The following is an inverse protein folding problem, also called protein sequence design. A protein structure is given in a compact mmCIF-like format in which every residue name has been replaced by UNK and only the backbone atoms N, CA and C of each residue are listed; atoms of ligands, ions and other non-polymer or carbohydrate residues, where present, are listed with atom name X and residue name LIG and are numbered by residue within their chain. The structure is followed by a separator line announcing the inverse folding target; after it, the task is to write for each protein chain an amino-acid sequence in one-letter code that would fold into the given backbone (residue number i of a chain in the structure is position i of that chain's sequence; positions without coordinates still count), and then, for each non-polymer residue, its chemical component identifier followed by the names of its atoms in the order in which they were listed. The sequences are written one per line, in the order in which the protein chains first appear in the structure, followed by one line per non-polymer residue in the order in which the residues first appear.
data_IF_005844663915
#
_entry.id   IF_005844663915
#
_cell.length_a   1.000
_cell.length_b   1.000
_cell.length_c   1.000
_cell.angle_alpha   90.00
_cell.angle_beta   90.00
_cell.angle_gamma   90.00
#
_symmetry.space_group_name_H-M   'P 1'
#
loop_
_entity.id
_entity.type
_entity.pdbx_description
1 polymer ?
#
# COMPACT_ATOMS: atom_id res chain seq x y z
N UNK A 1 -0.69 9.50 -40.08
CA UNK A 1 -1.32 9.11 -38.34
C UNK A 1 -0.54 9.76 -37.54
N UNK A 2 -0.73 10.74 -36.18
CA UNK A 2 -0.10 11.38 -35.65
C UNK A 2 0.36 10.21 -35.12
N UNK A 3 1.50 10.45 -34.25
CA UNK A 3 2.11 9.78 -33.01
C UNK A 3 1.66 9.95 -31.71
N UNK A 4 1.58 8.78 -31.28
CA UNK A 4 0.66 8.78 -30.07
C UNK A 4 1.17 9.75 -29.02
N UNK A 5 0.30 9.89 -28.31
CA UNK A 5 0.77 11.35 -27.24
C UNK A 5 1.92 10.72 -26.54
N UNK A 6 2.61 11.37 -25.82
CA UNK A 6 3.46 10.13 -24.71
C UNK A 6 2.91 10.36 -23.64
N UNK A 7 2.80 8.99 -23.31
CA UNK A 7 2.50 9.26 -21.74
C UNK A 7 3.10 10.06 -20.46
N UNK A 8 2.80 10.95 -19.44
CA UNK A 8 3.13 11.52 -18.06
C UNK A 8 3.58 10.75 -17.32
N UNK A 9 4.93 10.98 -16.78
CA UNK A 9 5.25 10.44 -15.35
C UNK A 9 3.87 10.93 -14.21
N UNK A 10 4.25 9.90 -14.11
CA UNK A 10 2.91 9.82 -12.74
C UNK A 10 3.44 10.52 -11.73
N UNK A 11 4.85 10.90 -11.41
CA UNK A 11 5.31 11.75 -10.24
C UNK A 11 5.40 12.95 -10.73
N UNK A 12 6.56 13.20 -11.50
CA UNK A 12 7.13 14.49 -12.43
C UNK A 12 6.26 15.40 -13.25
N UNK A 13 5.59 14.18 -13.53
CA UNK A 13 4.08 15.00 -14.65
C UNK A 13 4.73 15.23 -16.04
N UNK A 14 6.45 15.13 -15.88
CA UNK A 14 7.62 15.19 -17.57
C UNK A 14 6.49 14.37 -18.72
N UNK A 15 6.18 15.25 -19.93
CA UNK A 15 6.29 13.98 -21.10
C UNK A 15 7.75 13.98 -21.57
N UNK A 16 8.82 14.31 -20.95
CA UNK A 16 10.20 14.03 -21.76
C UNK A 16 11.07 12.93 -21.01
N UNK A 17 11.84 12.67 -21.64
CA UNK A 17 12.59 11.66 -21.42
C UNK A 17 12.08 9.87 -21.88
N UNK A 18 12.85 9.02 -21.44
CA UNK A 18 12.67 7.05 -21.39
C UNK A 18 11.54 6.69 -19.95
N UNK A 19 10.70 6.16 -20.58
CA UNK A 19 9.88 5.98 -19.23
C UNK A 19 10.54 4.46 -19.10
N UNK A 20 10.85 4.47 -17.14
CA UNK A 20 11.04 2.95 -17.03
C UNK A 20 10.16 2.14 -16.53
N UNK A 21 10.52 1.09 -16.65
CA UNK A 21 9.50 -0.31 -16.48
C UNK A 21 9.93 -0.56 -14.73
N UNK A 22 9.43 0.63 -13.91
CA UNK A 22 9.93 0.26 -12.35
C UNK A 22 9.25 -0.59 -12.02
N UNK A 23 9.82 -0.95 -11.08
CA UNK A 23 9.30 -2.45 -10.00
C UNK A 23 8.48 -2.28 -9.03
N UNK A 24 7.27 -2.72 -8.86
CA UNK A 24 6.54 -2.22 -7.78
C UNK A 24 6.90 -2.46 -6.32
N UNK A 25 7.90 -3.71 -6.47
CA UNK A 25 9.19 -3.88 -5.03
C UNK A 25 10.58 -3.87 -5.69
N UNK A 26 11.45 -3.47 -5.36
CA UNK A 26 12.65 -3.61 -5.72
C UNK A 26 13.14 -5.15 -5.89
N UNK A 27 13.80 -5.00 -6.93
CA UNK A 27 14.02 -6.67 -7.81
C UNK A 27 15.48 -7.03 -7.17
N UNK A 28 16.05 -6.03 -6.41
CA UNK A 28 17.46 -6.57 -5.63
C UNK A 28 17.04 -7.53 -4.35
N UNK A 29 15.68 -7.03 -4.07
CA UNK A 29 15.15 -7.86 -2.64
C UNK A 29 14.93 -9.34 -3.05
N UNK A 30 14.35 -9.41 -4.44
CA UNK A 30 14.33 -10.98 -5.13
C UNK A 30 15.62 -11.86 -4.83
N UNK A 31 16.77 -11.15 -4.31
CA UNK A 31 17.88 -12.18 -4.76
C UNK A 31 18.40 -12.47 -2.79
N UNK A 32 17.90 -11.23 -1.83
CA UNK A 32 17.54 -11.02 -0.75
C UNK A 32 16.85 -12.19 0.39
N UNK A 33 15.67 -12.40 -0.66
CA UNK A 33 14.40 -13.52 0.31
C UNK A 33 14.20 -13.99 -0.41
N UNK A 34 13.69 -15.39 0.11
CA UNK A 34 12.51 -16.59 -0.17
C UNK A 34 11.23 -15.83 -1.04
N UNK A 35 11.59 -16.25 -2.22
CA UNK A 35 9.98 -15.71 -2.90
C UNK A 35 9.48 -16.94 -3.77
N UNK A 36 7.64 -16.69 -3.71
CA UNK A 36 7.06 -18.01 -4.16
C UNK A 36 6.89 -17.73 -5.73
N UNK A 37 6.77 -18.62 -6.54
CA UNK A 37 6.97 -18.60 -8.31
C UNK A 37 5.27 -17.87 -8.21
N UNK A 38 4.61 -18.12 -7.92
CA UNK A 38 3.42 -17.25 -8.35
C UNK A 38 3.18 -16.50 -6.95
N UNK A 39 2.37 -15.40 -7.24
CA UNK A 39 1.92 -14.21 -6.69
C UNK A 39 -0.06 -14.07 -7.16
N UNK A 40 -0.60 -13.85 -5.88
CA UNK A 40 -2.16 -13.25 -6.16
C UNK A 40 -1.92 -12.08 -6.04
N UNK A 41 -3.20 -11.40 -6.80
CA UNK A 41 -3.55 -10.18 -7.04
C UNK A 41 -5.28 -9.78 -7.08
N UNK A 42 -5.06 -8.71 -5.78
CA UNK A 42 -6.87 -8.73 -6.05
C UNK A 42 -7.00 -7.26 -5.76
N UNK A 43 -7.80 -7.01 -6.18
CA UNK A 43 -8.30 -5.83 -6.86
C UNK A 43 -10.35 -5.54 -5.86
N UNK A 44 -10.14 -4.59 -4.91
CA UNK A 44 -11.63 -4.60 -4.98
C UNK A 44 -12.26 -3.24 -5.24
N UNK A 45 -13.07 -2.81 -5.32
CA UNK A 45 -14.28 -1.42 -5.42
C UNK A 45 -14.95 -1.45 -4.66
N UNK A 46 -15.38 -0.70 -3.91
CA UNK A 46 -16.58 -0.03 -3.21
C UNK A 46 -16.79 -1.50 -2.34
N UNK A 47 -16.06 -2.13 -1.77
CA UNK A 47 -16.25 -3.63 -1.10
C UNK A 47 -16.43 -4.74 -1.44
N UNK A 48 -16.66 -4.48 -3.20
CA UNK A 48 -16.43 -5.59 -3.65
C UNK A 48 -15.39 -6.44 -4.17
N UNK A 49 -15.17 -7.65 -4.51
CA UNK A 49 -13.65 -8.23 -5.17
C UNK A 49 -14.71 -7.64 -6.51
N UNK A 50 -13.56 -7.31 -7.48
CA UNK A 50 -13.83 -6.97 -8.78
C UNK A 50 -12.97 -8.32 -9.84
N UNK A 51 -11.74 -8.55 -9.41
CA UNK A 51 -10.43 -8.65 -9.88
C UNK A 51 -9.44 -9.34 -8.90
N UNK A 52 -9.81 -11.54 -9.34
CA UNK A 52 -8.69 -11.81 -8.36
C UNK A 52 -7.86 -12.53 -9.41
N UNK A 53 -6.42 -12.55 -9.58
CA UNK A 53 -5.78 -13.47 -10.72
C UNK A 53 -4.37 -14.11 -9.67
N UNK A 54 -4.34 -14.96 -10.25
CA UNK A 54 -2.70 -15.55 -9.87
C UNK A 54 -1.90 -15.42 -11.23
N UNK A 55 -0.71 -14.95 -11.17
CA UNK A 55 0.33 -14.97 -11.80
C UNK A 55 1.22 -15.04 -11.60
N UNK A 56 1.62 -16.27 -12.67
CA UNK A 56 3.01 -16.99 -12.76
C UNK A 56 4.35 -15.83 -13.11
N UNK A 57 4.99 -14.92 -11.31
CA UNK A 57 5.77 -14.54 -11.25
C UNK A 57 5.35 -13.86 -9.93
N UNK A 58 6.68 -13.77 -9.84
CA UNK A 58 7.12 -13.28 -7.87
C UNK A 58 6.30 -12.12 -7.57
N UNK A 59 6.52 -11.42 -6.94
CA UNK A 59 5.96 -10.22 -6.58
C UNK A 59 7.43 -9.01 -6.70
N UNK A 60 8.15 -9.38 -6.96
CA UNK A 60 9.29 -8.63 -7.13
C UNK A 60 9.91 -8.67 -9.19
N UNK A 61 8.63 -9.74 -9.54
CA UNK A 61 8.74 -9.27 -11.09
C UNK A 61 7.39 -8.52 -11.48
N UNK A 62 6.85 -7.62 -11.15
CA UNK A 62 5.80 -6.74 -11.09
C UNK A 62 6.67 -5.52 -11.57
N UNK A 63 6.12 -4.74 -12.59
CA UNK A 63 6.59 -3.48 -13.35
C UNK A 63 5.28 -2.75 -13.63
N UNK A 64 5.71 -1.65 -13.44
CA UNK A 64 4.43 0.04 -14.32
C UNK A 64 5.70 0.52 -15.13
N UNK A 65 5.30 0.67 -16.38
CA UNK A 65 5.82 1.34 -17.15
C UNK A 65 5.29 3.32 -17.26
N UNK A 66 5.14 3.85 -16.30
CA UNK A 66 4.15 5.25 -15.64
C UNK A 66 5.30 5.97 -15.29
N UNK A 67 6.33 5.45 -14.69
CA UNK A 67 7.27 6.66 -13.89
C UNK A 67 8.47 6.71 -15.35
N UNK A 68 9.10 7.73 -15.04
CA UNK A 68 9.95 8.66 -15.75
C UNK A 68 11.67 7.83 -15.23
N UNK A 69 12.48 7.39 -16.07
CA UNK A 69 13.86 6.97 -15.72
C UNK A 69 14.64 7.85 -14.48
N UNK A 70 14.06 8.92 -14.93
CA UNK A 70 14.93 10.09 -14.03
C UNK A 70 14.13 10.15 -13.00
N UNK A 71 12.93 9.97 -12.66
CA UNK A 71 12.39 9.56 -11.16
C UNK A 71 12.51 8.28 -10.30
N UNK A 72 12.97 7.61 -11.59
CA UNK A 72 13.22 6.17 -11.04
C UNK A 72 15.30 5.56 -10.40
N UNK A 73 15.65 6.38 -11.52
CA UNK A 73 17.47 6.47 -11.08
C UNK A 73 17.78 7.57 -10.20
N UNK A 74 16.57 8.18 -9.70
CA UNK A 74 17.15 9.82 -8.94
C UNK A 74 16.43 9.10 -7.30
N UNK A 75 15.59 10.09 -6.81
CA UNK A 75 14.92 10.20 -5.77
C UNK A 75 14.37 8.52 -5.34
N UNK A 76 13.45 8.09 -6.28
CA UNK A 76 13.15 6.66 -6.01
C UNK A 76 13.84 5.30 -5.60
N UNK A 77 15.30 5.62 -5.91
CA UNK A 77 16.46 4.88 -5.80
C UNK A 77 17.20 5.23 -4.60
N UNK A 78 17.41 6.49 -4.22
CA UNK A 78 18.12 7.23 -3.15
C UNK A 78 16.76 6.63 -1.69
N UNK A 79 15.28 6.50 -1.76
CA UNK A 79 14.93 6.06 -1.29
C UNK A 79 14.66 5.17 -0.77
N UNK A 80 15.29 3.99 -1.80
CA UNK A 80 15.22 2.66 -1.60
C UNK A 80 16.46 2.40 -0.33
N UNK A 81 17.19 2.73 -1.10
CA UNK A 81 18.90 2.95 -0.42
C UNK A 81 18.67 2.89 0.93
N UNK A 82 18.11 4.33 0.83
CA UNK A 82 18.03 4.66 2.68
C UNK A 82 17.38 3.42 3.20
N UNK A 83 15.89 3.20 3.09
CA UNK A 83 15.47 1.92 3.72
C UNK A 83 15.79 0.82 3.32
N UNK A 84 16.83 -0.21 2.65
CA UNK A 84 17.15 -1.12 2.20
C UNK A 84 16.98 -1.85 3.84
N UNK A 85 18.35 -1.53 5.08
CA UNK A 85 18.74 -2.36 5.75
C UNK A 85 17.63 -2.54 6.80
N UNK A 86 16.89 -1.35 6.65
CA UNK A 86 15.58 -1.43 8.05
C UNK A 86 14.28 -2.62 7.20
N UNK A 87 13.84 -2.27 5.73
CA UNK A 87 13.24 -3.32 5.14
C UNK A 87 13.86 -4.78 5.23
N UNK A 88 14.85 -5.12 5.13
CA UNK A 88 15.68 -6.13 5.42
C UNK A 88 15.78 -6.92 7.12
N UNK A 89 16.24 -5.75 7.66
CA UNK A 89 15.72 -6.77 9.04
C UNK A 89 14.48 -6.87 9.72
N UNK A 90 13.23 -5.83 9.46
CA UNK A 90 11.73 -6.20 9.15
C UNK A 90 10.90 -7.06 8.27
N UNK A 91 11.81 -7.58 7.48
CA UNK A 91 11.72 -8.26 6.23
C UNK A 91 11.87 -10.46 6.67
N UNK A 92 12.95 -10.23 7.83
CA UNK A 92 13.76 -11.15 8.41
C UNK A 92 12.72 -11.29 9.79
N UNK A 93 11.88 -10.60 10.47
CA UNK A 93 11.44 -10.60 11.13
C UNK A 93 12.27 -10.60 12.63
N UNK A 94 13.05 -9.37 12.33
CA UNK A 94 13.64 -8.89 13.10
C UNK A 94 13.50 -7.17 13.79
N UNK A 95 13.69 -7.12 15.02
CA UNK A 95 13.31 -5.42 15.29
C UNK A 95 14.84 -4.45 14.44
N UNK A 96 14.75 -3.14 13.63
CA UNK A 96 15.82 -2.20 13.41
C UNK A 96 16.23 -1.90 15.12
N UNK A 97 17.46 -1.57 14.67
CA UNK A 97 17.71 -1.09 15.96
C UNK A 97 17.60 0.30 16.21
N UNK A 98 17.37 1.23 17.28
CA UNK A 98 17.01 2.86 17.39
C UNK A 98 17.93 3.36 15.97
N UNK A 99 19.13 3.09 15.95
CA UNK A 99 20.01 3.53 14.44
C UNK A 99 19.81 3.61 13.52
N UNK A 100 19.51 2.23 13.44
CA UNK A 100 18.70 2.15 11.94
C UNK A 100 17.33 2.44 11.54
N UNK A 101 17.10 3.37 12.58
CA UNK A 101 15.30 3.48 12.33
C UNK A 101 15.24 4.60 11.93
N UNK A 102 14.98 4.64 10.36
CA UNK A 102 14.36 5.92 9.45
C UNK A 102 12.68 5.44 9.64
N UNK A 103 12.05 5.48 10.31
CA UNK A 103 10.53 5.34 10.65
C UNK A 103 9.78 6.54 9.69
N UNK A 104 10.28 7.80 9.09
CA UNK A 104 9.48 8.70 8.14
C UNK A 104 9.97 8.17 6.91
N UNK A 105 11.42 7.84 6.51
CA UNK A 105 11.74 7.22 5.69
C UNK A 105 10.84 6.09 4.85
N UNK A 106 11.02 5.08 5.88
CA UNK A 106 9.83 3.84 5.99
C UNK A 106 8.53 3.96 5.70
N UNK A 107 7.97 4.67 6.05
CA UNK A 107 6.25 5.21 5.67
C UNK A 107 6.61 5.79 4.51
N UNK A 108 6.80 6.31 4.02
CA UNK A 108 7.27 7.15 2.59
C UNK A 108 7.04 5.88 1.69
N UNK A 109 8.57 4.70 1.87
CA UNK A 109 8.68 4.07 0.81
C UNK A 109 7.84 3.20 1.01
N UNK A 110 6.84 2.79 2.10
CA UNK A 110 5.89 1.47 2.03
C UNK A 110 4.48 2.60 1.12
N UNK A 111 4.02 3.85 1.20
CA UNK A 111 3.52 4.95 0.66
C UNK A 111 3.56 4.78 -0.72
N UNK A 112 4.99 4.66 -1.63
CA UNK A 112 4.94 4.69 -3.22
C UNK A 112 5.22 3.44 -3.36
N UNK A 113 5.30 2.54 -2.78
CA UNK A 113 5.30 0.83 -2.98
C UNK A 113 3.76 0.73 -3.35
N UNK A 114 2.85 1.18 -1.99
CA UNK A 114 1.49 0.84 -2.58
C UNK A 114 0.94 1.86 -3.41
N UNK A 115 1.35 3.06 -4.15
CA UNK A 115 0.74 3.60 -5.07
C UNK A 115 0.66 3.22 -6.31
N UNK A 116 2.37 2.41 -6.62
CA UNK A 116 2.45 2.30 -7.55
C UNK A 116 1.95 0.55 -7.84
N UNK A 117 1.97 0.11 -6.89
CA UNK A 117 1.13 -1.26 -6.83
C UNK A 117 -0.55 -0.73 -7.38
N UNK A 118 -1.16 0.34 -7.04
CA UNK A 118 -2.45 0.88 -7.75
C UNK A 118 -2.42 0.46 -9.50
N UNK A 119 -0.90 1.19 -9.80
CA UNK A 119 -0.89 1.06 -11.49
C UNK A 119 -1.29 -0.24 -12.06
N UNK A 120 -1.04 -1.21 -11.40
CA UNK A 120 -1.19 -2.73 -12.04
C UNK A 120 -2.64 -2.47 -11.72
N UNK A 121 -4.03 -2.21 -11.40
CA UNK A 121 -5.26 -2.44 -11.39
C UNK A 121 -5.50 -1.86 -12.86
N UNK A 122 -7.31 -1.93 -12.76
CA UNK A 122 -7.23 -1.30 -14.50
C UNK A 122 -7.67 0.11 -13.83
N UNK A 123 -7.50 1.14 -14.89
CA UNK A 123 -7.34 2.43 -15.15
C UNK A 123 -8.76 3.22 -14.00
N UNK A 124 -10.12 2.56 -13.98
CA UNK A 124 -10.64 3.43 -12.91
C UNK A 124 -10.65 3.43 -11.70
N UNK A 125 -9.78 2.43 -11.02
CA UNK A 125 -9.28 1.94 -9.71
C UNK A 125 -8.36 2.36 -9.33
N UNK A 126 -7.38 3.43 -10.19
CA UNK A 126 -6.34 3.58 -9.73
C UNK A 126 -6.20 4.67 -8.88
N UNK A 127 -5.06 5.14 -8.07
CA UNK A 127 -5.29 6.23 -7.03
C UNK A 127 -4.91 7.46 -8.10
N UNK A 128 -5.62 9.18 -7.69
CA UNK A 128 -5.78 9.89 -9.14
C UNK A 128 -4.01 10.52 -8.77
N UNK A 129 -3.48 10.67 -9.87
CA UNK A 129 -2.36 11.04 -10.20
C UNK A 129 -1.86 12.47 -9.55
N UNK A 130 -3.09 13.23 -9.05
CA UNK A 130 -2.55 14.41 -8.06
C UNK A 130 -1.77 13.95 -6.58
N UNK A 131 -1.78 12.71 -6.47
CA UNK A 131 -1.19 12.18 -5.20
C UNK A 131 0.06 11.20 -5.40
N UNK A 132 0.47 11.48 -6.85
CA UNK A 132 2.00 11.07 -7.13
C UNK A 132 2.59 12.32 -6.93
N UNK A 133 1.98 13.43 -7.83
CA UNK A 133 2.86 14.78 -7.55
C UNK A 133 3.00 15.29 -6.40
N UNK A 134 1.89 15.05 -5.18
CA UNK A 134 2.14 15.76 -4.11
C UNK A 134 3.27 14.98 -3.49
N UNK A 135 3.49 13.92 -3.38
CA UNK A 135 4.68 12.72 -2.64
C UNK A 135 5.64 13.12 -3.47
N UNK A 136 5.72 13.24 -4.94
CA UNK A 136 6.87 14.00 -5.80
C UNK A 136 7.43 15.38 -5.15
N UNK A 137 6.92 16.28 -4.94
CA UNK A 137 7.11 17.25 -4.55
C UNK A 137 7.23 17.54 -2.90
N UNK A 138 6.81 16.87 -2.43
CA UNK A 138 6.82 17.10 -0.98
C UNK A 138 7.47 16.09 -0.20
N UNK A 139 8.49 15.30 -0.72
CA UNK A 139 8.86 13.86 -0.35
C UNK A 139 8.13 13.83 1.01
N UNK A 140 7.05 13.32 1.00
CA UNK A 140 6.55 12.75 2.59
C UNK A 140 5.36 12.19 2.34
N UNK A 141 4.64 11.75 3.44
CA UNK A 141 3.66 11.05 3.12
C UNK A 141 2.37 12.09 3.73
N UNK A 142 1.63 12.19 2.77
CA UNK A 142 0.34 12.89 2.86
C UNK A 142 -0.32 12.78 4.32
N UNK A 143 -0.41 13.74 5.17
CA UNK A 143 -1.25 13.70 6.43
C UNK A 143 -2.30 12.80 6.84
N UNK A 144 -3.50 13.11 5.71
CA UNK A 144 -4.57 11.74 5.92
C UNK A 144 -4.53 10.93 5.14
N UNK A 145 -3.23 10.18 5.20
CA UNK A 145 -2.77 8.48 5.37
C UNK A 145 -2.42 8.16 6.72
N UNK A 146 -2.66 7.00 7.06
CA UNK A 146 -2.18 6.13 7.65
C UNK A 146 -0.99 4.74 7.09
N UNK A 147 -0.11 4.52 7.54
CA UNK A 147 0.79 3.73 7.54
C UNK A 147 0.97 2.58 8.03
N UNK A 148 0.64 1.59 8.49
CA UNK A 148 1.55 0.54 9.05
C UNK A 148 1.85 -0.39 8.64
N UNK A 149 2.52 -1.00 9.84
CA UNK A 149 3.04 -2.31 9.47
C UNK A 149 3.03 -3.40 10.57
N UNK A 150 3.23 -5.14 10.26
CA UNK A 150 3.07 -5.79 11.03
C UNK A 150 4.18 -6.80 11.15
N UNK A 151 4.35 -7.90 12.01
CA UNK A 151 5.15 -9.07 11.79
C UNK A 151 4.30 -10.14 11.32
N UNK A 152 4.20 -10.74 10.48
CA UNK A 152 3.83 -12.07 10.31
C UNK A 152 4.43 -13.19 10.11
N UNK A 153 4.58 -14.03 10.54
CA UNK A 153 5.13 -15.80 9.94
C UNK A 153 4.67 -16.08 8.90
N UNK A 154 3.88 -15.99 7.90
CA UNK A 154 3.59 -16.25 7.04
C UNK A 154 2.81 -15.34 5.81
N UNK A 155 3.04 -14.92 4.56
CA UNK A 155 2.41 -13.85 4.52
C UNK A 155 1.58 -14.85 2.67
N UNK A 156 1.01 -14.50 2.70
CA UNK A 156 0.00 -15.87 1.35
C UNK A 156 -0.08 -14.87 -0.10
N UNK A 157 -0.28 -13.73 0.24
CA UNK A 157 -0.71 -12.70 -1.01
C UNK A 157 0.53 -11.95 -1.40
N UNK A 158 1.37 -12.59 -1.58
CA UNK A 158 2.90 -11.90 -1.58
C UNK A 158 3.07 -10.60 -2.90
N UNK A 159 1.64 -10.27 -3.89
CA UNK A 159 1.55 -9.57 -4.69
C UNK A 159 0.74 -8.03 -4.36
N UNK A 160 0.41 -8.27 -3.02
CA UNK A 160 -0.52 -7.06 -2.40
C UNK A 160 -1.91 -7.20 -2.83
N UNK A 161 -2.85 -6.71 -2.29
CA UNK A 161 -4.55 -6.47 -2.04
C UNK A 161 -4.22 -4.69 -2.43
N UNK A 162 -4.88 -4.23 -3.61
CA UNK A 162 -5.91 -3.16 -2.94
C UNK A 162 -6.88 -2.89 -3.15
N UNK A 163 -8.02 -2.03 -2.72
CA UNK A 163 -8.83 -1.75 -2.31
C UNK A 163 -9.48 -0.43 -2.47
N UNK A 164 -9.93 0.05 -3.46
CA UNK A 164 -10.40 1.67 -3.72
C UNK A 164 -11.25 1.71 -3.91
N UNK A 165 -12.05 2.83 -3.00
CA UNK A 165 -13.99 3.04 -2.81
C UNK A 165 -13.52 4.59 -3.45
N UNK A 166 -14.61 5.05 -4.42
CA UNK A 166 -14.71 6.34 -4.52
C UNK A 166 -16.31 7.13 -4.28
N UNK A 167 -15.99 7.93 -3.78
CA UNK A 167 -17.00 8.79 -3.05
C UNK A 167 -17.71 9.86 -3.61
N UNK A 168 -18.94 10.15 -3.90
CA UNK A 168 -19.60 11.05 -4.31
C UNK A 168 -20.54 10.42 -5.59
N UNK A 169 -20.77 10.02 -6.29
CA UNK A 169 -21.66 9.27 -7.36
C UNK A 169 -21.57 7.75 -7.92
N UNK A 170 -22.68 7.44 -8.38
CA UNK A 170 -22.73 5.53 -8.53
C UNK A 170 -22.49 5.77 -10.06
N UNK A 171 -22.07 6.59 -10.88
CA UNK A 171 -21.74 6.31 -12.07
C UNK A 171 -20.96 7.11 -13.12
N UNK A 172 -19.58 6.71 -12.65
CA UNK A 172 -18.52 7.09 -13.22
C UNK A 172 -18.20 6.96 -14.87
N UNK A 173 -18.52 8.19 -15.91
CA UNK A 173 -17.94 8.25 -17.37
C UNK A 173 -16.61 8.18 -17.07
N UNK A 174 -15.54 7.91 -18.07
CA UNK A 174 -14.59 8.19 -17.66
C UNK A 174 -13.79 9.52 -18.14
N UNK A 175 -13.08 10.26 -17.15
CA UNK A 175 -12.66 11.47 -17.04
C UNK A 175 -13.26 12.25 -16.05
N UNK A 176 -14.41 12.49 -15.46
CA UNK A 176 -15.25 12.79 -14.15
C UNK A 176 -14.35 12.92 -13.12
N UNK A 177 -13.43 13.79 -12.02
CA UNK A 177 -13.04 13.88 -11.24
C UNK A 177 -13.78 13.43 -10.21
N UNK A 178 -13.75 12.62 -8.98
CA UNK A 178 -14.12 12.03 -7.72
C UNK A 178 -14.18 12.82 -7.25
N UNK A 179 -15.41 13.12 -6.19
CA UNK A 179 -15.28 14.29 -5.44
C UNK A 179 -14.22 13.81 -3.78
N UNK A 180 -13.88 12.49 -3.86
CA UNK A 180 -13.27 11.59 -2.79
C UNK A 180 -13.07 10.47 -3.01
N UNK A 181 -11.97 9.94 -2.23
CA UNK A 181 -11.78 8.59 -2.33
C UNK A 181 -11.35 7.95 -0.93
N UNK A 182 -11.71 7.12 -0.71
CA UNK A 182 -10.98 6.20 0.11
C UNK A 182 -10.18 4.97 0.00
N UNK A 183 -9.39 4.25 0.30
CA UNK A 183 -8.57 3.07 0.06
C UNK A 183 -7.67 2.02 0.69
N UNK A 184 -7.07 0.91 0.68
CA UNK A 184 -6.14 0.61 1.73
C UNK A 184 -5.26 -0.72 0.72
N UNK A 185 -4.28 -0.38 0.60
CA UNK A 185 -3.24 -1.27 -0.05
C UNK A 185 -2.28 -1.73 0.99
N UNK A 186 -2.15 -3.27 0.89
CA UNK A 186 -1.71 -4.03 1.55
C UNK A 186 -0.49 -5.33 0.86
N UNK A 187 0.89 -4.93 1.37
CA UNK A 187 1.68 -5.62 0.76
C UNK A 187 2.44 -6.59 1.79
N UNK A 188 3.56 -7.62 1.28
CA UNK A 188 3.95 -8.04 2.20
C UNK A 188 5.36 -9.11 1.59
N UNK A 189 6.20 -9.20 2.46
CA UNK A 189 8.07 -9.06 2.43
C UNK A 189 8.90 -9.97 2.93
N UNK A 190 8.44 -11.09 3.20
CA UNK A 190 8.71 -12.17 4.28
C UNK A 190 8.64 -12.37 5.48
N UNK A 191 8.58 -11.65 6.14
CA UNK A 191 7.60 -11.39 7.44
C UNK A 191 7.45 -9.62 7.76
N UNK A 192 7.87 -9.00 6.82
CA UNK A 192 7.35 -7.58 6.90
C UNK A 192 5.76 -7.74 6.03
N UNK A 193 5.30 -6.97 7.09
CA UNK A 193 3.64 -6.92 6.21
C UNK A 193 3.21 -5.50 5.86
N UNK A 194 3.23 -4.76 5.43
CA UNK A 194 2.48 -3.48 5.57
C UNK A 194 1.36 -2.79 5.13
N UNK A 195 0.60 -1.95 4.94
CA UNK A 195 -1.01 -1.63 5.12
C UNK A 195 -0.81 -0.05 4.80
N UNK A 196 -1.23 0.13 3.73
CA UNK A 196 -1.25 1.79 3.29
C UNK A 196 -2.68 2.24 3.08
N UNK A 197 -3.81 2.90 4.12
CA UNK A 197 -4.93 3.82 4.42
C UNK A 197 -4.49 4.81 3.32
N UNK A 198 -4.88 5.24 1.98
CA UNK A 198 -5.50 6.40 1.43
C UNK A 198 -6.55 7.11 0.96
N UNK A 199 -6.60 8.41 1.75
CA UNK A 199 -8.02 8.84 1.18
C UNK A 199 -7.43 10.24 0.73
N UNK A 200 -8.17 10.88 0.03
CA UNK A 200 -8.65 12.18 -0.64
C UNK A 200 -9.26 13.33 0.84
N UNK A 201 -8.82 14.14 0.65
CA UNK A 201 -8.89 15.84 1.99
C UNK A 201 -10.61 15.55 2.44
N UNK A 202 -11.52 14.81 2.06
CA UNK A 202 -12.59 14.46 2.64
C UNK A 202 -12.82 14.17 3.96
N UNK A 203 -13.24 14.66 5.14
CA UNK A 203 -13.47 14.43 6.37
C UNK A 203 -14.18 13.16 6.66
N UNK A 204 -14.72 12.87 5.59
CA UNK A 204 -15.68 11.54 5.68
C UNK A 204 -14.87 10.26 5.55
N UNK A 205 -13.80 10.70 4.13
CA UNK A 205 -12.95 9.69 3.49
C UNK A 205 -11.70 9.35 5.03
N UNK A 206 -11.57 10.35 5.75
CA UNK A 206 -10.44 10.07 6.87
C UNK A 206 -11.15 9.92 7.97
N UNK A 207 -12.31 9.67 8.24
CA UNK A 207 -13.03 8.98 9.74
C UNK A 207 -13.15 7.84 8.94
N UNK A 208 -13.50 7.64 7.80
CA UNK A 208 -13.89 5.58 7.69
C UNK A 208 -12.52 4.92 7.56
N UNK A 209 -11.33 5.66 7.39
CA UNK A 209 -9.47 5.27 7.25
C UNK A 209 -8.79 5.14 8.58
N UNK A 210 -9.59 5.71 9.39
CA UNK A 210 -8.91 6.43 11.03
C UNK A 210 -9.84 4.95 11.63
N UNK A 211 -10.97 4.89 11.20
CA UNK A 211 -12.28 3.95 11.52
C UNK A 211 -11.33 2.39 11.72
N UNK A 212 -10.88 2.22 10.32
CA UNK A 212 -10.69 0.70 9.39
C UNK A 212 -8.79 0.93 10.37
N UNK A 213 -8.37 1.31 10.80
CA UNK A 213 -7.09 1.46 11.34
C UNK A 213 -6.98 0.93 12.26
N UNK A 214 -8.40 1.53 13.25
CA UNK A 214 -8.46 1.15 14.84
C UNK A 214 -9.31 0.16 14.44
N UNK A 215 -9.56 -0.38 14.03
CA UNK A 215 -10.49 -1.94 14.05
C UNK A 215 -8.86 -2.84 13.17
N UNK A 216 -8.53 -2.50 12.69
CA UNK A 216 -7.17 -3.60 12.46
C UNK A 216 -5.84 -3.40 13.97
N UNK A 217 -5.87 -2.67 14.52
CA UNK A 217 -4.89 -2.81 15.88
C UNK A 217 -6.43 -2.99 17.02
N UNK A 218 -7.60 -2.99 17.22
CA UNK A 218 -8.62 -3.45 18.17
C UNK A 218 -8.35 -5.05 17.93
N UNK A 219 -8.73 -5.77 16.69
CA UNK A 219 -8.60 -6.97 16.09
C UNK A 219 -7.35 -7.73 16.90
N UNK A 220 -6.34 -7.31 16.51
CA UNK A 220 -4.85 -7.41 16.49
C UNK A 220 -3.43 -6.46 17.32
N UNK A 221 -3.89 -6.16 18.51
CA UNK A 221 -3.38 -5.14 19.42
C UNK A 221 -1.63 -5.02 19.20
N UNK A 222 -1.53 -6.16 19.13
CA UNK A 222 0.27 -6.68 19.32
C UNK A 222 0.58 -6.24 18.05
N UNK A 223 0.06 -6.67 16.76
CA UNK A 223 0.71 -7.17 15.79
C UNK A 223 0.65 -5.92 14.74
N UNK A 224 0.55 -4.76 15.02
CA UNK A 224 0.24 -3.92 14.16
C UNK A 224 1.13 -2.39 14.97
N UNK A 225 1.67 -1.86 14.26
CA UNK A 225 2.80 -0.27 14.72
C UNK A 225 2.09 0.16 13.64
N UNK A 226 1.19 1.52 13.84
CA UNK A 226 1.18 2.71 13.14
C UNK A 226 2.86 3.57 12.72
N UNK A 227 3.47 3.91 12.02
CA UNK A 227 4.38 4.35 11.69
C UNK A 227 3.83 5.82 11.57
N UNK A 228 2.66 6.34 10.71
CA UNK A 228 2.53 7.49 10.07
C UNK A 228 0.56 7.48 10.43
N UNK A 229 0.05 8.82 10.69
CA UNK A 229 1.00 9.99 11.63
C UNK A 229 1.20 9.15 13.04
N UNK A 230 1.92 9.73 14.09
CA UNK A 230 2.07 9.35 15.18
C UNK A 230 0.95 8.58 16.32
N UNK A 231 0.89 7.39 16.83
CA UNK A 231 -0.44 7.05 17.29
C UNK A 231 -1.12 8.16 18.07
N UNK A 232 -0.60 8.65 18.84
CA UNK A 232 -0.87 9.85 19.47
C UNK A 232 -1.69 10.95 19.14
N UNK A 233 -1.74 11.14 17.44
CA UNK A 233 -2.73 11.71 15.92
C UNK A 233 -3.84 11.65 15.83
N UNK A 234 -4.10 10.01 16.23
CA UNK A 234 -4.81 9.00 15.30
C UNK A 234 -6.80 9.70 15.69
N UNK A 235 -7.36 10.20 15.03
CA UNK A 235 -8.92 10.53 15.70
C UNK A 235 -9.37 9.43 16.31
N UNK A 236 -9.76 9.61 17.24
CA UNK A 236 -11.02 8.87 18.18
C UNK A 236 -12.10 8.45 17.19
N UNK A 237 -12.33 7.20 17.33
CA UNK A 237 -13.40 6.55 16.67
C UNK A 237 -14.70 7.47 17.08
N UNK A 238 -15.65 7.94 16.16
CA UNK A 238 -16.88 8.32 16.11
C UNK A 238 -17.60 6.75 15.84
N UNK A 239 -18.77 7.10 16.14
CA UNK A 239 -20.10 6.07 16.18
C UNK A 239 -20.21 5.22 14.58
N UNK A 240 -18.57 4.97 14.06
CA UNK A 240 -18.46 4.74 12.56
C UNK A 240 -17.84 2.70 12.78
N UNK A 241 -18.90 2.10 14.06
CA UNK A 241 -17.98 0.45 13.82
C UNK A 241 -19.64 -0.04 13.41
N UNK A 242 -20.80 0.63 13.31
CA UNK A 242 -21.81 -0.32 12.53
C UNK A 242 -21.69 -0.49 11.05
N UNK A 243 -21.68 -0.05 10.18
CA UNK A 243 -21.40 -0.34 8.87
C UNK A 243 -20.07 -0.96 8.68
N UNK A 244 -19.23 -0.78 9.51
CA UNK A 244 -17.63 -2.05 9.48
C UNK A 244 -18.09 -3.43 9.72
N UNK A 245 -18.41 -3.78 10.48
CA UNK A 245 -18.89 -5.53 10.66
C UNK A 245 -19.48 -6.25 9.00
N UNK A 246 -20.23 -5.69 8.62
CA UNK A 246 -20.29 -5.84 7.38
C UNK A 246 -19.53 -5.99 6.49
N UNK A 247 -18.72 -5.17 6.61
CA UNK A 247 -17.30 -4.98 5.16
C UNK A 247 -15.89 -6.30 5.16
N UNK A 248 -15.95 -6.57 6.89
CA UNK A 248 -14.97 -7.44 6.79
C UNK A 248 -15.61 -8.97 6.23
N UNK A 249 -16.51 -9.06 6.50
CA UNK A 249 -17.09 -10.39 5.61
C UNK A 249 -17.71 -10.36 4.54
N UNK A 250 -17.59 -9.39 3.87
CA UNK A 250 -17.70 -9.37 2.35
C UNK A 250 -16.34 -9.00 1.37
N UNK A 251 -15.20 -8.66 2.16
CA UNK A 251 -14.32 -8.65 1.56
C UNK A 251 -13.61 -9.65 1.77
N UNK A 252 -13.81 -10.62 2.26
CA UNK A 252 -12.99 -12.36 2.78
C UNK A 252 -13.34 -12.92 0.70
N UNK A 253 -12.53 -13.11 0.35
CA UNK A 253 -12.38 -13.68 -0.57
C UNK A 253 -13.15 -15.56 -0.21
N UNK A 254 -14.16 -16.34 -1.03
CA UNK A 254 -14.59 -17.42 -0.71
C UNK A 254 -12.62 -17.85 -0.26
N UNK A 255 -12.20 -18.31 0.65
CA UNK A 255 -11.39 -19.13 0.45
C UNK A 255 -10.96 -20.38 0.33
N UNK A 256 -10.07 -20.53 -0.57
CA UNK A 256 -9.31 -21.77 -0.80
C UNK A 256 -8.71 -22.25 0.33
N UNK A 257 -8.50 -21.27 1.09
CA UNK A 257 -7.87 -21.92 2.58
C UNK A 257 -8.42 -21.16 3.45
N UNK A 258 -9.11 -21.96 4.71
CA UNK A 258 -10.33 -21.72 5.68
C UNK A 258 -8.98 -21.18 6.94
N UNK A 259 -7.90 -21.57 6.91
CA UNK A 259 -6.85 -20.97 7.94
C UNK A 259 -6.41 -19.17 7.82
N UNK A 260 -6.54 -18.62 6.91
CA UNK A 260 -6.51 -17.43 6.70
C UNK A 260 -7.15 -16.69 7.53
N UNK A 261 -6.85 -15.41 7.76
CA UNK A 261 -7.72 -14.18 7.98
C UNK A 261 -7.49 -13.61 7.06
N UNK A 262 -9.00 -12.30 7.36
CA UNK A 262 -9.43 -11.67 6.48
C UNK A 262 -8.20 -10.44 5.68
N UNK A 263 -6.64 -10.63 6.36
CA UNK A 263 -6.16 -10.30 5.46
C UNK A 263 -5.23 -10.68 4.76
N UNK A 264 -5.56 -11.92 4.42
CA UNK A 264 -4.89 -13.29 4.05
C UNK A 264 -3.70 -13.64 4.99
N UNK A 265 -3.61 -13.35 6.10
CA UNK A 265 -2.08 -13.94 6.99
C UNK A 265 -2.76 -15.42 7.75
N UNK A 266 -1.68 -15.94 7.59
CA UNK A 266 -1.98 -17.52 8.62
C UNK A 266 -2.38 -17.01 9.86
N UNK A 267 -1.44 -16.40 10.31
CA UNK A 267 -0.82 -15.54 11.80
C UNK A 267 -0.15 -14.43 11.87
N UNK A 268 -0.68 -13.02 12.58
CA UNK A 268 0.09 -12.05 12.72
C UNK A 268 0.17 -11.75 14.47
N UNK A 269 1.56 -11.53 14.71
CA UNK A 269 1.98 -11.73 15.82
C UNK A 269 2.50 -10.26 16.12
N UNK A 270 2.43 -10.35 18.14
CA UNK A 270 2.75 -9.38 18.68
C UNK A 270 4.36 -8.64 18.29
N UNK A 271 4.48 -7.35 18.10
CA UNK A 271 5.95 -6.28 18.61
C UNK A 271 6.06 -6.79 19.74
N UNK A 272 6.92 -7.59 20.66
CA UNK A 272 7.31 -7.56 21.69
C UNK A 272 9.02 -6.80 21.68
N UNK A 273 8.85 -6.01 22.02
CA UNK A 273 9.91 -5.07 22.63
C UNK A 273 9.67 -3.56 22.31
N UNK A 274 9.08 -3.30 23.90
CA UNK A 274 8.76 -1.75 24.29
C UNK A 274 9.46 -0.83 23.78
N UNK A 275 8.85 0.01 22.65
CA UNK A 275 9.53 1.32 22.56
C UNK A 275 9.96 1.82 23.97
N UNK A 276 10.80 2.01 24.21
CA UNK A 276 11.49 3.12 25.19
C UNK A 276 11.26 4.40 24.52
N UNK A 277 10.44 5.30 25.37
CA UNK A 277 10.20 6.50 25.36
C UNK A 277 11.36 6.64 25.50
#
# INVERSE_FOLDING_TARGET
MAPPLKSRCRFCQTTEGKRSNEHVLRRKFKKLMWTYPDTFYSYAENGTVQHSRRVNATAFDVKVNEVCKACNEGWLEELEDDVEAMVMTLARGKTPSDEEAHWDKLALWMTVRALLRTLTDPEQSRIPKRVFESIYRDRAVPEDFIVMWARTKSYYLPGGRSMIRWHGRKNHKAGDAPVGFDGTVSYGIGRLFFQVHICSESNAAKGLIAGHALHVMEVSPDAWMVIFPEVTELPTPGNILDEFTAMSAAASPQRDDPTLNVLGTREAHGVFGQRTR
#
